data_IF_884361185540
#
_entry.id   IF_884361185540
#
_cell.length_a   1.000
_cell.length_b   1.000
_cell.length_c   1.000
_cell.angle_alpha   90.00
_cell.angle_beta   90.00
_cell.angle_gamma   90.00
#
_symmetry.space_group_name_H-M   'P 1'
#
loop_
_entity.id
_entity.type
_entity.pdbx_description
1 polymer ?
#
# COMPACT_ATOMS: atom_id res chain seq x y z
N UNK A 1 6.11 -21.48 18.59
CA UNK A 1 5.52 -19.82 19.68
C UNK A 1 5.06 -19.83 20.33
N UNK A 2 3.64 -19.91 20.50
CA UNK A 2 2.24 -19.61 21.42
C UNK A 2 2.78 -21.00 22.42
N UNK A 3 3.13 -21.89 22.25
CA UNK A 3 3.58 -22.84 23.22
C UNK A 3 4.90 -22.62 24.01
N UNK A 4 5.65 -22.33 23.43
CA UNK A 4 7.11 -22.22 24.16
C UNK A 4 7.40 -20.74 24.96
N UNK A 5 5.99 -19.52 24.54
CA UNK A 5 6.28 -18.61 25.33
C UNK A 5 5.51 -19.19 26.64
N UNK A 6 4.31 -19.50 26.89
CA UNK A 6 3.88 -20.23 27.61
C UNK A 6 5.08 -20.87 28.86
N UNK A 7 5.63 -21.41 28.17
CA UNK A 7 6.57 -22.55 29.23
C UNK A 7 7.98 -21.87 29.29
N UNK A 8 8.57 -20.69 28.69
CA UNK A 8 9.14 -18.99 29.16
C UNK A 8 8.42 -18.76 30.90
N UNK A 9 7.02 -18.58 30.56
CA UNK A 9 6.48 -18.24 31.58
C UNK A 9 6.32 -18.59 32.46
N UNK A 10 5.97 -20.48 32.47
CA UNK A 10 6.06 -21.04 33.64
C UNK A 10 7.22 -21.23 34.26
N UNK A 11 8.51 -20.72 33.46
CA UNK A 11 9.52 -21.50 34.30
C UNK A 11 10.26 -19.96 34.99
N UNK A 12 9.55 -18.81 34.54
CA UNK A 12 9.71 -18.05 35.26
C UNK A 12 8.92 -17.51 36.80
N UNK A 13 7.46 -18.10 36.36
CA UNK A 13 7.09 -17.63 37.49
C UNK A 13 7.32 -19.29 38.70
N UNK A 14 7.82 -20.23 38.58
CA UNK A 14 8.50 -21.11 39.48
C UNK A 14 10.12 -20.78 40.11
N UNK A 15 10.77 -19.59 39.30
CA UNK A 15 12.16 -19.66 39.73
C UNK A 15 11.26 -18.11 40.73
N UNK A 16 10.48 -17.48 40.27
CA UNK A 16 9.83 -16.19 41.44
C UNK A 16 8.71 -17.25 42.60
N UNK A 17 8.60 -18.00 42.27
CA UNK A 17 8.20 -19.14 43.38
C UNK A 17 8.83 -19.69 44.19
N UNK A 18 10.22 -20.04 43.50
CA UNK A 18 11.21 -20.82 44.80
C UNK A 18 11.92 -19.78 45.44
N UNK A 19 12.21 -18.20 44.78
CA UNK A 19 12.91 -17.69 45.51
C UNK A 19 11.65 -16.87 47.24
N UNK A 20 10.15 -16.72 46.36
CA UNK A 20 9.22 -16.70 47.82
C UNK A 20 9.81 -17.33 48.59
N UNK A 21 10.10 -19.34 48.35
CA UNK A 21 10.14 -20.05 49.36
C UNK A 21 11.36 -19.63 50.15
N UNK A 22 12.45 -19.67 49.48
CA UNK A 22 13.97 -19.68 49.77
C UNK A 22 13.84 -18.19 51.12
N UNK A 23 12.90 -16.95 51.00
CA UNK A 23 12.38 -16.01 51.61
C UNK A 23 12.11 -15.69 52.49
N UNK A 24 11.27 -17.10 52.85
CA UNK A 24 10.36 -17.58 53.61
C UNK A 24 10.92 -18.12 55.34
N UNK A 25 12.00 -18.77 54.94
CA UNK A 25 13.26 -19.85 55.62
C UNK A 25 13.84 -18.26 56.82
N UNK A 26 13.81 -17.66 56.62
CA UNK A 26 14.19 -16.40 56.83
C UNK A 26 13.24 -15.82 58.17
N UNK A 27 12.19 -16.16 58.00
CA UNK A 27 11.00 -15.29 58.71
C UNK A 27 10.36 -15.90 59.43
N UNK A 28 9.76 -15.09 60.84
CA UNK A 28 8.93 -16.14 61.98
C UNK A 28 7.83 -16.70 61.31
N UNK A 29 7.51 -17.39 62.42
CA UNK A 29 6.17 -18.90 62.00
C UNK A 29 5.25 -18.74 61.28
N UNK A 30 4.37 -17.70 61.49
CA UNK A 30 3.23 -17.00 61.87
C UNK A 30 3.62 -16.53 60.18
N UNK A 31 4.52 -15.49 59.90
CA UNK A 31 4.75 -14.89 58.29
C UNK A 31 5.07 -16.45 56.93
N UNK A 32 6.15 -16.72 57.64
CA UNK A 32 6.61 -18.00 56.98
C UNK A 32 5.29 -18.68 57.06
N UNK A 33 4.16 -19.46 57.36
CA UNK A 33 3.22 -20.22 56.96
C UNK A 33 2.48 -19.51 56.09
N UNK A 34 2.17 -17.87 56.11
CA UNK A 34 1.30 -17.47 55.12
C UNK A 34 1.76 -16.95 53.89
N UNK A 35 3.51 -16.93 53.87
CA UNK A 35 4.18 -16.70 52.31
C UNK A 35 4.20 -17.86 51.56
N UNK A 36 4.82 -19.66 52.54
CA UNK A 36 4.13 -20.98 52.32
C UNK A 36 2.81 -21.27 51.28
N UNK A 37 1.80 -20.91 52.02
CA UNK A 37 0.46 -21.19 51.77
C UNK A 37 0.24 -20.01 50.52
N UNK A 38 0.47 -18.90 50.60
CA UNK A 38 0.10 -17.76 49.08
C UNK A 38 1.03 -18.99 47.97
N UNK A 39 2.12 -18.90 48.33
CA UNK A 39 3.10 -19.57 47.38
C UNK A 39 2.65 -20.83 46.46
N UNK A 40 2.26 -22.20 47.04
CA UNK A 40 1.63 -23.63 46.90
C UNK A 40 0.30 -22.63 46.25
N UNK A 41 -0.40 -21.87 46.31
CA UNK A 41 -1.47 -21.64 45.27
C UNK A 41 -1.13 -20.67 44.70
N UNK A 42 0.20 -19.93 44.09
CA UNK A 42 -0.06 -19.33 43.07
C UNK A 42 1.04 -20.42 41.57
N UNK A 43 1.45 -21.14 42.37
CA UNK A 43 1.99 -22.56 41.70
C UNK A 43 0.49 -23.57 40.84
N UNK A 44 0.02 -23.93 42.35
CA UNK A 44 -1.21 -24.21 41.54
C UNK A 44 -1.94 -23.58 39.95
N UNK A 45 -1.70 -22.53 40.72
CA UNK A 45 -2.96 -21.61 39.91
C UNK A 45 -1.99 -21.42 38.65
N UNK A 46 -0.88 -21.51 38.48
CA UNK A 46 0.19 -21.18 37.30
C UNK A 46 0.32 -23.03 36.77
N UNK A 47 0.22 -23.68 37.16
CA UNK A 47 0.46 -24.86 36.12
C UNK A 47 -1.06 -25.11 35.82
N UNK A 48 -1.79 -25.44 36.52
CA UNK A 48 -3.43 -25.18 35.81
C UNK A 48 -4.18 -24.64 34.56
N UNK A 49 -3.48 -23.56 34.06
CA UNK A 49 -3.19 -22.72 32.59
C UNK A 49 -2.48 -23.75 31.46
N UNK A 50 -1.13 -24.24 31.78
CA UNK A 50 -0.62 -25.08 31.10
C UNK A 50 -0.77 -26.17 30.94
N UNK A 51 -1.74 -26.79 31.98
CA UNK A 51 -2.33 -27.80 31.29
C UNK A 51 -3.99 -28.41 30.90
N UNK A 52 -4.23 -27.16 31.03
CA UNK A 52 -5.59 -27.13 30.71
C UNK A 52 -6.03 -25.70 29.88
N UNK A 53 -5.09 -25.66 29.12
CA UNK A 53 -5.33 -23.99 28.08
C UNK A 53 -6.35 -23.17 27.60
N UNK A 54 -6.88 -24.09 27.08
CA UNK A 54 -8.64 -23.74 26.85
C UNK A 54 -9.99 -23.27 27.94
N UNK A 55 -9.78 -24.27 29.12
CA UNK A 55 -11.01 -23.82 30.17
C UNK A 55 -10.37 -22.67 31.32
N UNK A 56 -8.93 -22.27 31.36
CA UNK A 56 -8.99 -21.55 31.90
C UNK A 56 -7.96 -19.96 31.71
N UNK A 57 -8.22 -19.85 30.31
CA UNK A 57 -7.52 -18.58 29.63
C UNK A 57 -7.60 -17.37 30.47
N UNK A 58 -9.19 -16.95 31.11
CA UNK A 58 -8.94 -15.62 31.68
C UNK A 58 -8.08 -15.97 32.71
N UNK A 59 -8.43 -16.72 34.02
CA UNK A 59 -7.33 -16.84 34.68
C UNK A 59 -5.90 -17.00 35.11
N UNK A 60 -5.37 -16.86 33.78
CA UNK A 60 -3.63 -17.15 33.64
C UNK A 60 -3.74 -15.27 33.39
N UNK A 61 -4.38 -14.76 33.05
CA UNK A 61 -4.03 -13.17 32.85
C UNK A 61 -4.32 -12.46 34.10
N UNK A 62 -4.69 -13.08 35.02
CA UNK A 62 -5.34 -12.35 36.33
C UNK A 62 -4.45 -13.09 37.42
N UNK A 63 -3.86 -14.06 37.69
CA UNK A 63 -3.00 -14.65 38.34
C UNK A 63 -2.43 -14.05 39.34
N UNK A 64 -1.00 -13.55 37.99
CA UNK A 64 0.08 -12.76 38.19
C UNK A 64 -0.13 -11.59 39.05
N UNK A 65 -1.18 -10.88 38.56
CA UNK A 65 -1.98 -9.22 39.37
C UNK A 65 -2.33 -9.80 40.41
N UNK A 66 -3.16 -10.83 40.92
CA UNK A 66 -3.63 -10.99 41.98
C UNK A 66 -3.04 -11.92 42.98
N UNK A 67 -1.96 -12.45 42.78
CA UNK A 67 -1.49 -13.57 43.65
C UNK A 67 0.16 -12.73 44.18
N UNK A 68 1.06 -11.81 43.50
CA UNK A 68 2.20 -11.61 43.01
C UNK A 68 2.29 -10.24 44.31
N UNK A 69 1.22 -9.02 44.04
CA UNK A 69 1.56 -7.83 45.27
C UNK A 69 1.27 -8.24 46.78
N UNK A 70 0.18 -8.98 47.06
CA UNK A 70 -0.37 -9.50 47.90
C UNK A 70 1.43 -10.36 48.69
N UNK A 71 1.89 -11.36 47.74
CA UNK A 71 3.20 -11.86 48.12
C UNK A 71 4.09 -11.42 48.70
N UNK A 72 4.68 -10.25 47.46
CA UNK A 72 5.36 -9.06 48.19
C UNK A 72 5.29 -8.49 49.51
N UNK A 73 4.24 -7.99 49.26
CA UNK A 73 3.94 -7.53 50.65
C UNK A 73 4.09 -8.24 51.91
N UNK A 74 3.66 -9.05 52.09
CA UNK A 74 3.60 -10.03 53.03
C UNK A 74 5.66 -10.45 53.26
N UNK A 75 6.31 -10.34 52.52
CA UNK A 75 7.49 -11.10 52.92
C UNK A 75 8.18 -9.79 53.33
N UNK A 76 8.13 -8.67 53.58
CA UNK A 76 8.51 -7.45 53.47
C UNK A 76 10.04 -7.12 53.38
N UNK A 77 10.29 -7.59 52.06
CA UNK A 77 12.13 -7.67 51.64
C UNK A 77 11.98 -7.00 50.44
N UNK A 78 12.84 -5.98 50.17
CA UNK A 78 13.31 -5.51 48.96
C UNK A 78 13.52 -5.98 47.50
N UNK A 79 14.25 -7.37 48.41
CA UNK A 79 14.61 -8.30 46.83
C UNK A 79 13.37 -9.15 46.28
N UNK A 80 12.24 -9.26 47.39
CA UNK A 80 10.97 -10.19 46.67
C UNK A 80 9.85 -8.90 46.06
N UNK A 81 10.47 -7.30 45.94
CA UNK A 81 9.45 -6.43 45.45
C UNK A 81 10.02 -6.12 44.15
N UNK A 82 11.17 -6.93 43.97
CA UNK A 82 11.69 -6.78 42.48
C UNK A 82 11.17 -7.98 41.63
N UNK A 83 10.23 -9.16 42.15
CA UNK A 83 10.17 -10.36 41.69
C UNK A 83 8.66 -9.84 40.40
N UNK A 84 8.26 -8.50 41.10
CA UNK A 84 7.18 -7.93 40.13
C UNK A 84 7.18 -7.33 38.54
N UNK A 85 9.12 -6.96 38.88
CA UNK A 85 9.23 -6.55 37.63
C UNK A 85 9.54 -7.59 36.48
N UNK A 86 9.88 -8.83 36.92
CA UNK A 86 10.07 -9.83 35.52
C UNK A 86 8.76 -9.96 35.49
N UNK A 87 7.66 -10.50 35.69
CA UNK A 87 6.21 -10.46 35.37
C UNK A 87 6.34 -9.35 34.13
N UNK A 88 5.83 -7.76 34.76
CA UNK A 88 5.76 -6.65 34.72
C UNK A 88 6.52 -6.58 32.75
N UNK A 89 7.62 -6.83 33.38
CA UNK A 89 8.70 -6.86 31.58
C UNK A 89 7.74 -8.07 31.10
N UNK A 90 7.60 -8.78 30.99
CA UNK A 90 7.23 -9.82 30.12
C UNK A 90 5.82 -9.22 29.27
N UNK A 91 4.77 -8.75 30.32
CA UNK A 91 3.54 -8.36 30.08
C UNK A 91 3.76 -7.07 29.22
N UNK A 92 4.60 -6.52 29.08
CA UNK A 92 4.61 -4.62 28.13
C UNK A 92 4.21 -4.96 26.98
N UNK A 93 4.03 -6.34 26.33
CA UNK A 93 3.25 -5.78 24.59
C UNK A 93 2.59 -6.80 24.36
N UNK A 94 2.00 -7.42 25.68
CA UNK A 94 0.75 -8.04 25.34
C UNK A 94 -0.58 -7.75 26.13
N UNK A 95 -0.15 -7.25 27.51
CA UNK A 95 -1.19 -6.98 28.49
C UNK A 95 -0.76 -5.59 29.11
N UNK A 96 -0.43 -4.12 28.42
CA UNK A 96 0.14 -2.89 28.56
C UNK A 96 -0.32 -2.43 30.39
N UNK A 97 -1.89 -2.71 30.27
CA UNK A 97 -2.59 -2.46 31.11
C UNK A 97 -2.29 -3.54 32.70
N UNK A 98 -1.88 -4.54 32.33
CA UNK A 98 -1.50 -5.56 33.68
C UNK A 98 -0.08 -4.99 34.06
N UNK A 99 0.89 -5.24 32.71
CA UNK A 99 1.99 -4.68 32.77
C UNK A 99 2.54 -3.64 33.50
N UNK A 100 1.61 -2.35 33.50
CA UNK A 100 1.72 -1.20 33.83
C UNK A 100 1.37 -1.53 35.63
N UNK A 101 0.12 -1.80 35.99
CA UNK A 101 -0.44 -2.13 37.15
C UNK A 101 0.90 -3.24 37.95
N UNK A 102 1.44 -4.08 37.36
CA UNK A 102 2.18 -4.25 38.23
C UNK A 102 3.88 -3.76 38.73
N UNK A 103 3.77 -3.12 37.62
CA UNK A 103 5.26 -1.91 37.58
C UNK A 103 4.96 -0.88 38.58
N UNK A 104 3.52 -0.27 38.82
CA UNK A 104 3.28 0.21 39.75
C UNK A 104 3.27 -0.08 41.29
N UNK A 105 2.65 -1.38 40.85
CA UNK A 105 2.56 -2.11 42.09
C UNK A 105 3.95 -2.45 42.96
N UNK A 106 5.12 -2.84 41.66
CA UNK A 106 6.32 -2.90 42.61
C UNK A 106 6.75 -1.11 42.89
N UNK A 107 6.72 -0.59 42.65
CA UNK A 107 7.11 1.23 42.83
C UNK A 107 6.51 1.25 44.08
N UNK A 108 5.17 1.01 44.46
CA UNK A 108 4.30 1.27 45.25
C UNK A 108 4.90 0.22 46.98
N UNK A 109 4.63 -0.72 46.57
CA UNK A 109 5.70 -1.82 47.64
C UNK A 109 7.02 -1.77 47.95
N UNK A 110 7.88 -1.12 46.78
CA UNK A 110 9.10 -0.61 47.13
C UNK A 110 9.31 0.67 48.07
N UNK A 111 8.48 1.57 48.13
CA UNK A 111 8.66 2.95 48.52
C UNK A 111 7.75 2.58 49.93
N UNK A 112 6.84 1.68 50.09
CA UNK A 112 6.39 1.05 51.67
C UNK A 112 7.13 0.28 52.31
N UNK A 113 7.78 -0.78 51.79
CA UNK A 113 9.00 -1.60 52.64
C UNK A 113 10.17 -1.04 52.70
N UNK A 114 10.67 0.15 51.83
CA UNK A 114 12.17 0.60 52.23
C UNK A 114 12.05 2.31 52.14
N UNK A 115 10.98 3.01 52.24
CA UNK A 115 11.00 4.12 53.14
C UNK A 115 11.84 5.21 51.95
N UNK A 116 11.78 6.45 51.94
CA UNK A 116 12.39 7.53 51.17
C UNK A 116 13.74 7.07 50.62
N UNK A 117 14.57 6.10 50.81
CA UNK A 117 15.34 5.47 50.72
C UNK A 117 15.70 4.64 49.32
N UNK A 118 14.15 4.39 48.95
CA UNK A 118 13.97 3.52 48.23
C UNK A 118 13.75 4.47 46.90
N UNK A 119 13.82 5.50 47.32
CA UNK A 119 13.38 6.15 45.94
C UNK A 119 14.67 6.45 44.70
N UNK A 120 15.70 6.24 45.33
CA UNK A 120 17.09 6.17 44.53
C UNK A 120 16.80 5.05 43.30
N UNK A 121 16.04 3.96 43.46
CA UNK A 121 16.03 2.72 42.90
C UNK A 121 15.01 2.64 41.58
N UNK A 122 13.97 3.74 42.00
CA UNK A 122 13.13 4.35 41.41
C UNK A 122 13.26 4.15 39.28
N UNK A 123 14.34 5.10 39.26
CA UNK A 123 15.07 5.62 38.24
C UNK A 123 15.46 4.16 37.43
N UNK A 124 16.22 3.29 38.22
CA UNK A 124 16.23 1.99 37.49
C UNK A 124 15.43 0.99 37.06
N UNK A 125 14.27 1.25 37.92
CA UNK A 125 13.35 0.15 37.75
C UNK A 125 12.65 0.74 36.53
N UNK A 126 12.64 2.28 36.13
CA UNK A 126 11.49 2.78 34.81
C UNK A 126 12.93 2.57 33.79
N UNK A 127 14.28 2.59 33.78
CA UNK A 127 14.66 2.21 32.98
C UNK A 127 14.72 0.66 32.05
N UNK A 128 14.83 -0.59 33.50
CA UNK A 128 14.88 -1.51 33.29
C UNK A 128 13.13 -2.21 32.17
N UNK A 129 11.72 -0.87 32.79
CA UNK A 129 10.34 -1.19 32.28
C UNK A 129 11.00 -0.65 31.09
N UNK A 130 12.02 0.40 30.57
CA UNK A 130 11.30 0.95 29.02
C UNK A 130 12.78 0.11 28.51
N UNK A 131 13.46 -0.23 28.55
CA UNK A 131 14.60 -1.12 27.85
C UNK A 131 13.79 -2.01 27.26
N UNK A 132 12.58 -3.29 27.86
CA UNK A 132 11.79 -4.08 27.39
C UNK A 132 10.94 -3.77 26.38
N UNK A 133 10.31 -2.50 26.70
CA UNK A 133 9.40 -1.97 25.32
C UNK A 133 10.08 -1.36 24.31
N UNK A 134 11.47 -1.15 24.03
CA UNK A 134 12.33 -0.52 23.05
C UNK A 134 12.39 -1.48 22.17
N UNK A 135 12.52 -2.64 21.52
CA UNK A 135 12.81 -3.75 20.61
C UNK A 135 11.46 -3.88 19.94
N UNK A 136 10.34 -3.97 20.29
CA UNK A 136 9.29 -4.90 19.64
C UNK A 136 8.76 -2.92 19.10
N UNK A 137 8.70 -2.24 19.90
CA UNK A 137 8.61 -1.21 19.24
C UNK A 137 8.96 -0.76 18.06
N UNK A 138 10.50 -0.39 17.98
CA UNK A 138 11.13 -0.44 16.95
C UNK A 138 10.49 -1.35 15.50
N UNK A 139 10.88 -2.42 16.30
CA UNK A 139 10.26 -3.89 15.16
C UNK A 139 9.15 -3.41 14.49
N UNK A 140 7.48 -2.61 15.32
CA UNK A 140 6.40 -2.33 15.18
C UNK A 140 7.11 -1.24 14.11
N UNK A 141 7.24 -0.18 14.60
CA UNK A 141 7.62 0.95 13.46
C UNK A 141 8.64 0.62 12.40
N UNK A 142 9.27 -0.72 12.40
CA UNK A 142 10.06 -0.67 11.11
C UNK A 142 8.55 -1.37 10.27
N UNK A 143 8.17 -2.00 10.92
CA UNK A 143 7.31 -2.83 9.39
C UNK A 143 6.09 -2.09 9.22
N UNK A 144 5.92 -0.96 9.81
CA UNK A 144 4.86 -0.06 9.52
C UNK A 144 5.35 1.07 8.16
N UNK A 145 6.66 1.63 8.67
CA UNK A 145 7.75 1.69 7.36
C UNK A 145 7.60 1.23 6.71
N UNK A 146 7.75 -0.01 6.57
CA UNK A 146 7.67 -0.92 5.26
C UNK A 146 6.67 -0.93 4.65
N UNK A 147 5.47 -1.41 4.77
CA UNK A 147 4.12 -1.26 4.83
C UNK A 147 3.97 -0.20 3.66
N UNK A 148 4.45 1.32 4.53
CA UNK A 148 4.27 2.45 3.60
C UNK A 148 4.67 2.58 2.42
N UNK A 149 5.79 2.25 2.46
CA UNK A 149 6.57 2.36 0.64
C UNK A 149 6.21 1.67 0.21
N UNK A 150 5.66 0.24 0.58
CA UNK A 150 5.36 -0.75 -0.72
C UNK A 150 3.92 -0.40 -1.24
N UNK A 151 2.99 0.45 -0.12
CA UNK A 151 1.76 1.11 -0.52
C UNK A 151 1.84 2.39 -1.48
N UNK A 152 3.33 3.40 -1.51
CA UNK A 152 3.62 4.14 -2.32
C UNK A 152 3.85 3.92 -3.60
N UNK A 153 4.90 2.44 -3.75
CA UNK A 153 5.03 2.50 -4.87
C UNK A 153 4.43 1.45 -5.69
N UNK A 154 3.16 0.51 -5.15
CA UNK A 154 2.06 0.34 -5.77
C UNK A 154 0.94 0.96 -6.47
N UNK A 155 1.04 2.44 -5.13
CA UNK A 155 0.04 3.71 -5.94
C UNK A 155 0.66 4.25 -7.07
N UNK A 156 2.07 4.73 -7.01
CA UNK A 156 2.80 4.46 -8.58
C UNK A 156 2.59 4.16 -9.39
N UNK A 157 2.71 2.71 -9.20
CA UNK A 157 2.47 2.00 -10.57
C UNK A 157 0.95 1.68 -10.60
N UNK A 158 0.19 1.82 -10.42
CA UNK A 158 -1.40 1.70 -10.61
C UNK A 158 -1.67 3.21 -11.42
N UNK A 159 -1.26 4.23 -10.82
CA UNK A 159 -0.89 5.48 -11.15
C UNK A 159 -0.26 5.89 -12.55
N UNK A 160 0.59 5.17 -13.28
CA UNK A 160 1.31 4.55 -14.01
C UNK A 160 0.08 3.84 -15.53
N UNK A 161 -0.52 2.95 -15.06
CA UNK A 161 -1.40 2.15 -15.11
C UNK A 161 -2.63 2.61 -16.10
N UNK A 162 -3.06 3.32 -14.74
CA UNK A 162 -4.16 4.07 -15.17
C UNK A 162 -4.57 5.24 -16.53
N UNK A 163 -2.81 5.89 -16.64
CA UNK A 163 -2.64 6.82 -17.75
C UNK A 163 -1.91 6.32 -18.89
N UNK A 164 -2.24 4.73 -19.24
CA UNK A 164 -1.84 3.82 -20.20
C UNK A 164 -3.17 3.40 -20.65
N UNK A 165 -4.25 3.26 -19.53
CA UNK A 165 -5.39 2.55 -20.57
C UNK A 165 -5.99 4.31 -20.50
N UNK A 166 -6.46 4.62 -20.23
CA UNK A 166 -7.32 6.26 -20.92
C UNK A 166 -6.42 6.79 -22.17
N UNK A 167 -5.02 6.29 -22.22
CA UNK A 167 -4.40 6.58 -23.71
C UNK A 167 -4.92 5.53 -24.51
N UNK A 168 -5.24 4.25 -24.21
CA UNK A 168 -5.37 2.77 -25.03
C UNK A 168 -7.22 3.11 -25.21
N UNK A 169 -7.75 3.74 -24.06
CA UNK A 169 -9.13 3.79 -24.34
C UNK A 169 -9.68 5.35 -25.46
N UNK A 170 -8.82 6.33 -25.33
CA UNK A 170 -9.00 7.19 -26.43
C UNK A 170 -8.59 6.67 -27.95
N UNK A 171 -6.99 5.93 -27.90
CA UNK A 171 -6.79 5.39 -29.20
C UNK A 171 -8.02 4.40 -29.76
N UNK A 172 -8.43 3.56 -28.98
CA UNK A 172 -9.99 2.94 -29.28
C UNK A 172 -11.16 3.76 -29.85
N UNK A 173 -11.28 5.05 -28.83
CA UNK A 173 -12.63 5.16 -29.14
C UNK A 173 -12.45 6.51 -30.94
N UNK A 174 -10.98 6.44 -31.19
CA UNK A 174 -10.68 7.14 -32.56
C UNK A 174 -10.65 5.98 -33.58
N UNK A 175 -10.11 4.99 -33.48
CA UNK A 175 -10.58 3.96 -34.19
C UNK A 175 -11.62 3.10 -34.45
N UNK A 176 -12.59 2.82 -33.14
CA UNK A 176 -13.99 2.76 -33.54
C UNK A 176 -14.90 3.56 -34.57
N UNK A 177 -14.23 5.20 -33.76
CA UNK A 177 -15.42 6.13 -34.98
C UNK A 177 -14.93 6.14 -36.24
N UNK A 178 -13.43 6.16 -36.59
CA UNK A 178 -13.20 6.05 -38.06
C UNK A 178 -13.61 4.47 -38.77
N UNK A 179 -13.63 3.42 -38.05
CA UNK A 179 -14.11 2.39 -38.59
C UNK A 179 -15.68 2.43 -38.62
N UNK A 180 -16.86 2.89 -37.93
CA UNK A 180 -18.16 2.84 -37.81
C UNK A 180 -18.17 4.19 -38.36
N UNK A 181 -17.68 4.53 -39.16
CA UNK A 181 -18.31 5.96 -40.29
C UNK A 181 -17.67 5.32 -41.52
N UNK A 182 -16.54 4.67 -41.32
CA UNK A 182 -16.23 4.16 -42.62
C UNK A 182 -17.11 2.91 -43.33
N UNK A 183 -17.72 2.62 -42.39
CA UNK A 183 -19.12 1.65 -42.48
C UNK A 183 -20.52 2.00 -42.90
N UNK A 184 -20.71 3.08 -41.91
CA UNK A 184 -21.92 3.79 -41.79
C UNK A 184 -22.32 4.66 -43.22
N UNK A 185 -20.96 5.80 -43.92
CA UNK A 185 -21.29 6.83 -44.76
C UNK A 185 -20.95 5.78 -46.04
N UNK A 186 -21.86 6.25 -46.75
CA UNK A 186 -22.19 6.00 -48.27
C UNK A 186 -20.93 6.43 -49.42
N UNK A 187 -20.97 7.49 -49.15
CA UNK A 187 -19.76 8.54 -50.06
C UNK A 187 -18.54 9.07 -49.21
N UNK A 188 -17.74 8.88 -50.33
CA UNK A 188 -16.44 9.53 -49.62
C UNK A 188 -16.51 11.35 -49.08
N UNK A 189 -17.51 12.05 -49.52
CA UNK A 189 -17.95 13.23 -49.39
C UNK A 189 -18.76 13.15 -47.29
N UNK A 190 -19.29 12.54 -48.04
CA UNK A 190 -19.64 12.31 -46.04
C UNK A 190 -18.92 11.64 -44.97
N UNK A 191 -18.23 11.07 -45.19
CA UNK A 191 -17.19 10.50 -44.86
C UNK A 191 -15.67 11.39 -43.93
N UNK A 192 -15.70 12.42 -45.09
CA UNK A 192 -14.71 13.29 -45.10
C UNK A 192 -14.92 14.79 -44.35
N UNK A 193 -16.43 14.71 -44.74
CA UNK A 193 -17.33 15.87 -43.32
C UNK A 193 -17.27 15.13 -41.89
N UNK A 194 -17.75 14.65 -41.63
CA UNK A 194 -17.64 13.77 -40.55
C UNK A 194 -15.52 14.12 -39.63
N UNK A 195 -14.83 13.28 -40.53
CA UNK A 195 -13.49 13.61 -39.97
C UNK A 195 -13.52 14.78 -39.88
N UNK A 196 -13.92 16.01 -40.45
CA UNK A 196 -13.61 17.41 -40.25
C UNK A 196 -13.98 17.85 -39.64
N UNK A 197 -15.68 17.51 -38.98
CA UNK A 197 -16.17 17.86 -38.07
C UNK A 197 -15.86 17.48 -36.71
N UNK A 198 -15.49 15.69 -36.59
CA UNK A 198 -14.60 14.84 -35.48
C UNK A 198 -13.71 15.82 -34.84
N UNK A 199 -12.38 16.41 -36.01
CA UNK A 199 -11.19 17.01 -35.82
C UNK A 199 -11.22 18.21 -35.62
N UNK A 200 -12.58 19.25 -35.99
CA UNK A 200 -12.34 20.23 -35.88
C UNK A 200 -11.39 20.71 -37.15
N UNK A 201 -11.35 20.46 -38.03
CA UNK A 201 -10.01 20.86 -39.13
C UNK A 201 -10.80 21.97 -39.95
N UNK A 202 -9.70 22.53 -40.81
CA UNK A 202 -9.86 24.17 -41.34
C UNK A 202 -10.35 23.42 -42.96
N UNK A 203 -9.80 22.45 -43.07
CA UNK A 203 -10.48 22.20 -44.72
C UNK A 203 -9.59 20.80 -44.71
N UNK A 204 -10.17 20.12 -45.86
CA UNK A 204 -9.74 18.86 -46.54
C UNK A 204 -9.79 18.64 -47.38
N UNK A 205 -8.69 18.23 -48.75
CA UNK A 205 -8.80 18.33 -50.28
C UNK A 205 -8.01 17.07 -50.29
N UNK A 206 -8.23 16.75 -51.34
CA UNK A 206 -7.34 15.62 -52.20
C UNK A 206 -7.20 16.25 -53.61
N UNK A 207 -6.09 16.02 -53.79
CA UNK A 207 -4.71 16.44 -54.87
C UNK A 207 -4.52 15.20 -55.53
N UNK A 208 -4.96 14.32 -56.72
CA UNK A 208 -4.33 13.76 -57.71
C UNK A 208 -3.24 13.96 -58.25
N UNK A 209 -2.15 12.96 -58.07
CA UNK A 209 -0.56 12.96 -58.40
C UNK A 209 -0.66 11.41 -59.47
N UNK A 210 -0.18 11.71 -60.78
CA UNK A 210 0.69 10.30 -61.52
C UNK A 210 1.62 9.21 -60.69
N UNK A 211 3.13 10.27 -60.20
CA UNK A 211 3.66 9.21 -59.62
C UNK A 211 4.16 10.08 -57.95
N UNK A 212 3.48 9.16 -57.20
CA UNK A 212 3.66 9.84 -55.74
C UNK A 212 5.32 8.73 -55.11
N UNK A 213 6.34 9.14 -54.98
CA UNK A 213 7.31 8.42 -54.41
C UNK A 213 7.88 7.98 -53.23
N UNK A 214 6.94 9.38 -52.07
CA UNK A 214 7.28 9.01 -50.96
C UNK A 214 5.67 7.88 -49.87
N UNK A 215 6.15 6.72 -49.09
CA UNK A 215 5.36 6.62 -48.48
C UNK A 215 4.59 7.18 -47.25
N UNK A 216 5.84 8.29 -46.77
CA UNK A 216 5.72 9.01 -45.42
C UNK A 216 5.00 10.39 -45.90
N UNK A 217 3.82 10.38 -44.91
CA UNK A 217 3.23 11.76 -44.70
C UNK A 217 4.12 12.75 -44.38
N UNK A 218 3.83 14.15 -44.94
CA UNK A 218 4.65 14.92 -45.41
C UNK A 218 4.34 16.74 -44.15
N UNK A 219 4.74 17.07 -43.68
CA UNK A 219 4.36 18.17 -42.65
C UNK A 219 5.04 19.72 -43.21
N UNK A 220 3.99 19.88 -43.56
CA UNK A 220 4.31 21.47 -44.04
C UNK A 220 3.52 22.63 -42.85
N UNK A 221 4.82 23.37 -42.66
CA UNK A 221 4.75 24.07 -41.12
C UNK A 221 4.05 25.69 -41.80
N UNK A 222 3.97 25.81 -43.24
CA UNK A 222 4.26 27.12 -44.05
C UNK A 222 2.64 27.02 -43.94
N UNK A 223 2.24 26.15 -44.75
CA UNK A 223 0.78 25.82 -45.15
C UNK A 223 -0.04 25.25 -43.61
N UNK A 224 0.39 25.22 -42.72
CA UNK A 224 -0.76 24.47 -41.86
C UNK A 224 -1.40 23.16 -42.32
N UNK A 225 -0.43 22.09 -42.82
CA UNK A 225 -1.21 21.01 -43.18
C UNK A 225 -0.34 20.06 -43.71
N UNK A 226 -1.06 18.58 -43.39
CA UNK A 226 -0.72 17.17 -43.33
C UNK A 226 -0.49 16.63 -44.75
N UNK A 227 0.08 16.23 -45.24
CA UNK A 227 -0.13 15.59 -46.65
C UNK A 227 0.39 14.28 -46.56
N UNK A 228 -1.11 13.71 -46.97
CA UNK A 228 -0.79 11.83 -46.58
C UNK A 228 -0.76 11.54 -47.78
N UNK A 229 0.00 10.59 -47.96
CA UNK A 229 -0.62 9.83 -49.45
C UNK A 229 -0.58 8.54 -49.63
N UNK A 230 -1.97 8.58 -50.76
CA UNK A 230 -2.44 7.53 -50.45
C UNK A 230 -2.71 6.77 -52.18
N UNK A 231 -2.71 5.41 -51.88
CA UNK A 231 -2.19 4.97 -53.57
C UNK A 231 -3.68 3.83 -53.82
N UNK A 232 -4.21 4.04 -54.72
CA UNK A 232 -5.44 3.33 -54.81
C UNK A 232 -5.45 2.46 -56.02
N UNK A 233 -6.21 1.57 -56.09
CA UNK A 233 -6.06 0.58 -57.35
C UNK A 233 -5.42 1.13 -58.79
N UNK A 234 -6.19 2.16 -58.92
CA UNK A 234 -5.92 3.09 -60.39
C UNK A 234 -5.12 4.44 -60.76
N UNK A 235 -3.80 4.69 -59.77
CA UNK A 235 -3.25 6.28 -59.86
C UNK A 235 -2.80 6.52 -57.88
N UNK A 236 -2.90 7.71 -57.61
CA UNK A 236 -2.19 8.11 -56.39
C UNK A 236 -2.51 9.16 -56.21
N UNK A 237 -2.86 9.82 -54.76
CA UNK A 237 -3.55 11.14 -54.62
C UNK A 237 -2.95 11.51 -53.46
N UNK A 238 -3.11 12.76 -53.04
CA UNK A 238 -2.23 13.57 -51.48
C UNK A 238 -3.49 13.65 -51.07
N UNK A 239 -3.98 13.14 -49.73
CA UNK A 239 -4.98 13.53 -48.75
C UNK A 239 -4.20 15.10 -48.28
N UNK A 240 -4.58 15.98 -48.32
CA UNK A 240 -4.56 17.29 -47.34
C UNK A 240 -5.13 17.54 -46.18
N UNK A 241 -4.73 17.44 -44.99
CA UNK A 241 -5.48 18.27 -43.81
C UNK A 241 -4.95 19.59 -43.61
N UNK A 242 -5.95 20.30 -43.49
CA UNK A 242 -5.26 22.01 -42.94
C UNK A 242 -6.00 22.21 -41.39
N UNK A 243 -4.95 22.18 -40.47
CA UNK A 243 -5.08 22.83 -39.55
C UNK A 243 -5.53 24.03 -39.11
N UNK A 244 -5.58 24.35 -38.10
CA UNK A 244 -6.12 25.80 -37.55
C UNK A 244 -5.36 26.65 -36.51
N UNK A 245 -4.43 25.40 -35.92
CA UNK A 245 -3.56 25.57 -34.84
C UNK A 245 -2.14 24.94 -35.51
N UNK A 246 -0.91 25.45 -35.26
CA UNK A 246 0.67 24.93 -35.40
C UNK A 246 0.27 23.97 -34.53
N UNK A 247 0.23 24.04 -33.01
CA UNK A 247 0.34 22.80 -32.10
C UNK A 247 -0.65 21.96 -32.65
N UNK A 248 -2.00 21.64 -33.35
CA UNK A 248 -2.31 19.95 -33.86
C UNK A 248 -1.34 19.31 -34.63
N UNK A 249 -0.47 20.42 -35.02
CA UNK A 249 0.32 19.44 -36.05
C UNK A 249 1.07 19.09 -35.44
N UNK A 250 1.85 19.45 -34.71
CA UNK A 250 2.64 18.76 -33.71
C UNK A 250 2.11 17.33 -32.84
N UNK A 251 0.84 17.36 -32.45
CA UNK A 251 0.18 16.12 -32.01
C UNK A 251 0.46 14.92 -32.71
N UNK A 252 1.20 14.56 -32.22
CA UNK A 252 1.53 13.20 -32.80
C UNK A 252 0.19 11.88 -33.07
N UNK A 253 -0.60 11.64 -31.90
CA UNK A 253 -1.80 11.03 -31.89
C UNK A 253 -2.49 11.21 -33.13
N UNK A 254 -2.90 12.60 -33.21
CA UNK A 254 -3.98 13.23 -33.97
C UNK A 254 -3.59 13.80 -35.54
N UNK A 255 -2.03 13.34 -35.65
CA UNK A 255 -1.75 13.21 -37.03
C UNK A 255 -1.54 12.00 -37.69
N UNK A 256 -1.28 10.85 -36.86
CA UNK A 256 -1.10 9.51 -36.77
C UNK A 256 -2.73 9.01 -37.35
N UNK A 257 -3.68 9.77 -36.82
CA UNK A 257 -4.95 8.92 -36.42
C UNK A 257 -5.67 9.94 -37.97
N UNK A 258 -5.70 11.13 -38.30
CA UNK A 258 -5.95 11.27 -39.69
C UNK A 258 -4.60 10.66 -40.82
N UNK A 259 -3.31 9.99 -40.53
CA UNK A 259 -3.22 9.20 -41.48
C UNK A 259 -3.79 8.05 -41.89
N UNK A 260 -4.31 7.36 -40.57
CA UNK A 260 -5.23 6.25 -40.91
C UNK A 260 -6.36 6.34 -41.43
N UNK A 261 -6.98 7.29 -41.13
CA UNK A 261 -8.27 7.71 -42.23
C UNK A 261 -8.42 8.07 -42.89
N UNK A 262 -7.17 8.81 -43.99
CA UNK A 262 -6.69 9.00 -45.43
C UNK A 262 -6.46 7.67 -45.95
N UNK A 263 -5.98 6.85 -45.14
CA UNK A 263 -5.47 5.51 -45.86
C UNK A 263 -6.93 4.35 -45.88
N UNK A 264 -8.21 5.05 -45.42
CA UNK A 264 -9.28 3.88 -44.84
C UNK A 264 -10.07 4.33 -46.33
N UNK A 265 -9.54 6.13 -46.73
CA UNK A 265 -9.90 6.34 -48.73
C UNK A 265 -10.11 5.09 -49.19
N UNK A 266 -9.31 4.66 -49.09
CA UNK A 266 -8.83 3.44 -50.16
C UNK A 266 -10.16 2.66 -50.84
N UNK A 267 -10.71 2.44 -49.34
CA UNK A 267 -12.20 2.15 -49.46
C UNK A 267 -13.21 2.32 -50.36
N UNK A 268 -13.43 3.81 -50.56
CA UNK A 268 -14.46 4.52 -51.49
C UNK A 268 -14.21 4.64 -52.64
N UNK A 269 -12.29 4.44 -53.40
CA UNK A 269 -11.82 5.36 -54.27
C UNK A 269 -11.12 4.45 -55.25
N UNK A 270 -11.95 3.22 -56.09
CA UNK A 270 -11.03 2.33 -56.75
C UNK A 270 -9.89 3.07 -57.82
N UNK A 271 -10.36 4.57 -57.87
CA UNK A 271 -9.02 5.17 -58.42
C UNK A 271 -9.12 6.83 -59.39
N UNK A 272 -8.52 7.20 -59.93
CA UNK A 272 -8.33 8.44 -60.75
C UNK A 272 -8.25 8.01 -62.14
N UNK A 273 -9.25 8.37 -63.31
CA UNK A 273 -9.46 7.80 -64.92
C UNK A 273 -8.11 9.24 -65.17
N UNK A 274 -7.07 8.33 -66.35
CA UNK A 274 -6.03 9.47 -66.91
C UNK A 274 -6.49 10.64 -67.80
N UNK A 275 -7.65 10.39 -67.62
CA UNK A 275 -8.25 11.61 -68.26
C UNK A 275 -8.54 13.28 -67.95
N UNK A 276 -8.31 13.07 -66.47
CA UNK A 276 -8.80 14.22 -65.35
C UNK A 276 -7.95 15.42 -65.21
N UNK A 277 -8.07 15.77 -66.23
CA UNK A 277 -7.05 17.09 -66.43
C UNK A 277 -6.58 18.20 -65.09
N UNK A 278 -5.45 18.42 -64.57
CA UNK A 278 -4.70 18.95 -63.57
C UNK A 278 -5.60 19.59 -63.13
N UNK A 279 -7.10 20.19 -62.74
CA UNK A 279 -7.53 20.88 -61.71
C UNK A 279 -8.32 19.85 -60.66
N UNK A 280 -7.87 20.22 -59.71
CA UNK A 280 -8.36 19.74 -58.62
C UNK A 280 -10.05 19.55 -58.35
N UNK A 281 -9.79 18.14 -58.39
CA UNK A 281 -11.36 18.37 -57.36
C UNK A 281 -11.11 18.34 -56.25
N UNK A 282 -11.59 19.59 -56.13
CA UNK A 282 -11.91 20.64 -54.91
C UNK A 282 -13.42 19.95 -54.44
N UNK A 283 -13.39 18.52 -53.78
CA UNK A 283 -13.92 18.65 -52.44
C UNK A 283 -13.57 19.53 -51.55
N UNK A 284 -14.57 20.58 -51.34
CA UNK A 284 -14.71 22.12 -50.89
C UNK A 284 -15.76 21.71 -49.58
N UNK A 285 -15.11 20.88 -48.75
CA UNK A 285 -15.98 20.62 -47.11
C UNK A 285 -15.34 21.12 -45.93
#
# INVERSE_FOLDING_TARGET
MLRDVNLVLLTVRLLIALMFIMSAFKKPTEQKAIIVFLTTVYVSLSILPFLYPTKTRNIKRFVDLIMLPPLAFFTHDIISTLSLLAPAVFYVNRLPAVSLFLFWACVLTLLLVGGLSSTLYIPLLFALFLSAVSPDLVDSIRKERHYIKKLRTSYRELSKNLSRFEKEAKEREYLSFLLDRAIEDKSPEEFLTHIKERFSLKKIAIIAKGDIQSKDALLDKESLALYVPVFFEKGSAYVVFYFNTLFELYDKELTNTLEKSAKLLNLYIVGFDDNVKKDTIKLAV
#
